data_IF_764227191204
#
_entry.id   IF_764227191204
#
_cell.length_a   1.000
_cell.length_b   1.000
_cell.length_c   1.000
_cell.angle_alpha   90.00
_cell.angle_beta   90.00
_cell.angle_gamma   90.00
#
_symmetry.space_group_name_H-M   'P 1'
#
loop_
_entity.id
_entity.type
_entity.pdbx_description
1 polymer ?
#
# COMPACT_ATOMS: atom_id res chain seq x y z
N UNK A 1 9.59 -0.71 -9.22
CA UNK A 1 9.53 -1.60 -8.11
C UNK A 1 8.76 -2.51 -8.21
N UNK A 2 8.79 -4.02 -8.01
CA UNK A 2 9.33 -5.04 -7.18
C UNK A 2 10.69 -5.50 -7.73
N UNK A 3 10.70 -4.91 -9.52
CA UNK A 3 12.31 -5.58 -9.79
C UNK A 3 13.45 -4.87 -9.32
N UNK A 4 13.53 -3.62 -8.69
CA UNK A 4 14.94 -2.56 -8.61
C UNK A 4 15.01 -2.02 -9.95
N UNK A 5 14.49 -2.15 -10.91
CA UNK A 5 14.92 -1.22 -12.22
C UNK A 5 13.90 -0.15 -12.43
N UNK A 6 12.20 0.21 -11.76
CA UNK A 6 11.79 0.93 -12.49
C UNK A 6 11.20 1.47 -10.84
N UNK A 7 11.57 2.77 -11.19
CA UNK A 7 10.88 3.76 -10.00
C UNK A 7 9.95 3.78 -9.54
N UNK A 8 9.04 3.81 -8.29
CA UNK A 8 8.20 3.64 -8.16
C UNK A 8 8.18 3.71 -6.15
N UNK A 9 7.03 4.43 -5.41
CA UNK A 9 6.45 4.33 -4.28
C UNK A 9 6.22 3.20 -3.75
N UNK A 10 6.77 2.97 -2.50
CA UNK A 10 6.19 1.72 -1.63
C UNK A 10 5.00 1.43 -1.56
N UNK A 11 4.43 2.77 -1.50
CA UNK A 11 2.68 2.87 -1.47
C UNK A 11 1.85 2.26 -3.06
N UNK A 12 2.83 2.50 -4.32
CA UNK A 12 2.62 2.37 -5.11
C UNK A 12 2.08 0.90 -5.12
N UNK A 13 3.44 0.07 -4.70
CA UNK A 13 3.32 -1.63 -4.59
C UNK A 13 2.47 -2.11 -4.01
N UNK A 14 2.51 -1.43 -3.01
CA UNK A 14 0.98 -1.54 -1.82
C UNK A 14 -0.22 -1.80 -2.17
N UNK A 15 -0.76 -0.41 -3.22
CA UNK A 15 -2.27 -0.53 -4.19
C UNK A 15 -1.98 -1.71 -5.05
N UNK A 16 -1.08 -1.79 -5.31
CA UNK A 16 -1.14 -3.17 -6.52
C UNK A 16 -1.28 -4.37 -5.71
N UNK A 17 -0.86 -4.79 -4.33
CA UNK A 17 -1.16 -6.11 -3.84
C UNK A 17 -2.42 -5.67 -2.67
N UNK A 18 -3.30 -4.97 -2.92
CA UNK A 18 -4.29 -4.60 -2.21
C UNK A 18 -5.00 -6.26 -2.22
N UNK A 19 -5.76 -6.26 -1.09
CA UNK A 19 -6.65 -7.59 -1.12
C UNK A 19 -7.81 -7.66 -1.33
N UNK A 20 -9.11 -7.87 -2.38
CA UNK A 20 -9.67 -7.70 -3.30
C UNK A 20 -11.06 -7.19 -2.09
N UNK A 21 -11.09 -7.67 -0.58
CA UNK A 21 -11.74 -7.13 0.09
C UNK A 21 -11.44 -5.64 0.56
N UNK A 22 -10.20 -5.04 0.01
CA UNK A 22 -10.24 -4.08 0.90
C UNK A 22 -10.22 -2.58 -0.28
N UNK A 23 -10.23 -3.20 -1.77
CA UNK A 23 -10.65 -2.43 -2.78
C UNK A 23 -11.69 -1.38 -3.03
N UNK A 24 -12.59 -1.60 -2.02
CA UNK A 24 -13.53 -0.46 -2.16
C UNK A 24 -13.73 0.63 -0.92
N UNK A 25 -12.81 0.36 0.05
CA UNK A 25 -12.43 0.91 1.39
C UNK A 25 -11.13 2.05 0.72
N UNK A 26 -10.29 1.31 -0.06
CA UNK A 26 -9.07 2.19 -0.88
C UNK A 26 -9.59 3.26 -1.76
N UNK A 27 -10.84 2.92 -2.75
CA UNK A 27 -11.66 3.78 -3.39
C UNK A 27 -11.94 4.57 -2.69
N UNK A 28 -12.63 4.41 -1.73
CA UNK A 28 -13.10 5.45 -0.33
C UNK A 28 -12.14 6.30 -0.54
N UNK A 29 -10.94 6.15 -0.07
CA UNK A 29 -10.16 6.80 0.54
C UNK A 29 -9.95 7.99 -0.76
N UNK A 30 -9.45 7.11 -1.75
CA UNK A 30 -8.81 8.19 -2.67
C UNK A 30 -9.96 9.28 -2.90
N UNK A 31 -11.25 8.90 -3.43
CA UNK A 31 -12.44 9.92 -3.63
C UNK A 31 -12.19 10.83 -2.42
N UNK A 32 -12.17 10.46 -1.22
CA UNK A 32 -12.10 11.57 -0.16
C UNK A 32 -10.44 12.59 -0.52
N UNK A 33 -10.01 12.40 -0.62
CA UNK A 33 -8.66 12.60 -0.79
C UNK A 33 -9.32 14.07 -2.25
N UNK A 34 -9.81 13.29 -2.89
CA UNK A 34 -10.08 14.10 -4.31
C UNK A 34 -11.38 15.35 -3.78
N UNK A 35 -11.97 14.83 -2.68
CA UNK A 35 -13.01 15.78 -2.01
C UNK A 35 -12.53 16.77 -1.46
N UNK A 36 -11.17 16.95 -1.02
CA UNK A 36 -10.94 17.59 0.20
C UNK A 36 -10.89 19.03 -0.04
N UNK A 37 -11.56 20.15 0.72
CA UNK A 37 -11.83 21.43 0.64
C UNK A 37 -10.76 21.98 0.19
N UNK A 38 -10.87 22.97 -1.00
CA UNK A 38 -9.87 23.74 -1.40
C UNK A 38 -8.25 22.76 -1.76
N UNK A 39 -8.41 21.43 -1.85
CA UNK A 39 -7.38 20.66 -2.30
C UNK A 39 -6.77 20.30 -1.35
N UNK A 40 -5.55 18.91 -1.95
CA UNK A 40 -5.01 18.22 -0.95
C UNK A 40 -3.73 19.40 -0.88
N UNK A 41 -3.00 19.62 0.22
CA UNK A 41 -1.78 20.12 0.97
C UNK A 41 -0.78 19.87 0.33
N UNK A 42 -0.41 18.12 -0.15
CA UNK A 42 0.61 17.82 -0.55
C UNK A 42 0.72 17.97 -2.10
N UNK A 43 2.03 17.80 -2.51
CA UNK A 43 2.18 17.49 -3.57
C UNK A 43 1.83 16.71 -4.61
N UNK A 44 1.89 16.87 -5.99
CA UNK A 44 1.13 15.52 -6.71
C UNK A 44 1.84 14.58 -6.46
N UNK A 45 3.16 14.44 -6.55
CA UNK A 45 4.25 13.13 -6.33
C UNK A 45 3.91 12.03 -4.76
N UNK A 46 3.13 13.07 -3.98
CA UNK A 46 2.81 12.05 -2.40
C UNK A 46 1.65 11.91 -2.60
N UNK A 47 0.82 11.96 -3.77
CA UNK A 47 -0.62 11.13 -3.25
C UNK A 47 -0.39 10.07 -3.26
N UNK A 48 0.14 8.92 -4.11
CA UNK A 48 0.27 7.33 -3.11
C UNK A 48 0.10 7.27 -1.76
N UNK A 49 1.39 8.00 -1.41
CA UNK A 49 1.61 7.85 0.07
C UNK A 49 -0.16 8.85 0.57
N UNK A 50 -0.72 9.65 0.24
CA UNK A 50 -1.56 10.18 1.00
C UNK A 50 -2.78 8.85 0.94
N UNK A 51 -3.08 8.43 0.00
CA UNK A 51 -3.81 7.25 -0.24
C UNK A 51 -3.79 6.48 1.02
N UNK A 52 -2.66 5.62 0.91
CA UNK A 52 -1.87 4.76 2.05
C UNK A 52 -2.38 4.93 3.06
N UNK A 53 -2.00 6.45 3.54
CA UNK A 53 -1.93 6.55 4.86
C UNK A 53 -3.25 6.84 5.52
N UNK A 54 -4.03 7.33 4.01
CA UNK A 54 -5.92 7.38 4.65
C UNK A 54 -6.51 6.08 5.04
N UNK A 55 -5.94 5.07 3.85
CA UNK A 55 -6.48 3.99 4.03
C UNK A 55 -6.04 3.34 4.98
N UNK A 56 -4.98 3.69 5.65
CA UNK A 56 -4.35 2.59 7.18
C UNK A 56 -4.82 3.16 8.01
N UNK A 57 -5.42 4.25 8.04
CA UNK A 57 -6.02 5.04 9.27
C UNK A 57 -7.17 4.53 9.26
N UNK A 58 -7.83 3.96 8.50
CA UNK A 58 -9.48 3.47 8.41
C UNK A 58 -9.29 2.18 8.86
N UNK A 59 -8.04 1.07 9.00
CA UNK A 59 -8.23 -0.20 9.21
C UNK A 59 -8.43 -0.44 10.87
N UNK A 60 -8.85 -2.01 11.29
CA UNK A 60 -9.63 -1.51 12.66
C UNK A 60 -8.38 -1.12 13.80
N UNK A 61 -6.97 -0.86 13.09
CA UNK A 61 -6.23 -0.59 14.12
C UNK A 61 -5.49 0.73 13.60
N UNK A 62 -5.92 1.65 13.97
CA UNK A 62 -5.82 3.40 13.50
C UNK A 62 -4.34 3.49 13.20
N UNK A 63 -3.65 3.63 12.58
CA UNK A 63 -2.23 4.18 12.75
C UNK A 63 -1.31 4.82 11.09
N UNK A 64 -1.06 4.96 11.18
CA UNK A 64 -0.15 5.59 9.87
C UNK A 64 1.25 5.40 9.75
N UNK A 65 1.92 4.00 10.03
CA UNK A 65 2.91 3.28 10.04
C UNK A 65 2.78 2.46 8.80
N UNK A 66 3.61 2.37 7.89
CA UNK A 66 3.33 1.62 6.78
C UNK A 66 3.87 -0.06 6.80
N UNK A 67 4.50 -0.48 7.72
CA UNK A 67 4.53 -1.82 8.21
C UNK A 67 2.85 -2.41 8.81
N UNK A 68 2.13 -1.72 8.68
CA UNK A 68 0.88 -1.94 8.93
C UNK A 68 0.19 -2.81 7.95
N UNK A 69 0.68 -2.14 6.72
CA UNK A 69 0.18 -2.70 5.12
C UNK A 69 0.22 -4.62 5.71
N UNK A 70 1.40 -5.03 5.71
CA UNK A 70 1.33 -6.07 6.15
C UNK A 70 0.90 -6.91 7.27
N UNK A 71 -0.24 -6.41 7.59
CA UNK A 71 -0.94 -7.10 8.35
C UNK A 71 -1.93 -8.14 7.72
N UNK A 72 -2.35 -9.00 8.67
CA UNK A 72 -2.90 -10.49 7.58
C UNK A 72 -4.43 -9.63 7.14
N UNK A 73 -5.13 -10.03 6.16
CA UNK A 73 -6.08 -9.77 5.21
C UNK A 73 -6.03 -8.28 4.26
N UNK A 74 -5.40 -7.49 4.55
CA UNK A 74 -4.79 -6.32 4.31
C UNK A 74 -4.01 -5.96 2.60
N UNK A 75 -3.19 -7.14 2.17
CA UNK A 75 -2.50 -7.57 0.98
C UNK A 75 -3.32 -9.19 0.59
N UNK A 76 -3.29 -8.68 -0.90
CA UNK A 76 -3.44 -10.32 -1.35
C UNK A 76 -2.55 -11.18 -0.82
N UNK A 77 -2.44 -12.45 -0.46
CA UNK A 77 -1.13 -13.12 -0.37
C UNK A 77 -0.69 -13.88 -1.61
N UNK A 78 -1.52 -13.74 -2.89
CA UNK A 78 -1.87 -14.29 -3.92
C UNK A 78 -1.53 -13.49 -4.50
N UNK A 79 -1.53 -12.27 -4.83
CA UNK A 79 -0.60 -10.91 -5.46
C UNK A 79 1.02 -11.56 -6.49
N UNK A 80 0.87 -11.60 -7.33
CA UNK A 80 2.26 -11.86 -7.94
C UNK A 80 3.56 -10.92 -7.57
N UNK A 81 3.54 -9.96 -7.09
CA UNK A 81 4.32 -8.90 -6.45
C UNK A 81 4.98 -9.19 -5.47
N UNK A 82 4.16 -9.40 -4.24
CA UNK A 82 4.00 -10.31 -3.12
C UNK A 82 4.61 -11.00 -2.77
N UNK A 83 4.50 -12.06 -4.06
CA UNK A 83 4.96 -12.99 -4.12
C UNK A 83 6.15 -13.02 -4.26
N UNK A 84 6.71 -12.83 -5.24
CA UNK A 84 8.19 -12.17 -5.87
C UNK A 84 8.92 -11.73 -4.66
N UNK A 85 8.72 -10.77 -3.99
CA UNK A 85 9.47 -10.04 -3.10
C UNK A 85 9.49 -10.71 -1.62
N UNK A 86 8.10 -11.75 -1.47
CA UNK A 86 8.21 -13.08 -0.30
C UNK A 86 9.73 -14.64 -0.90
N UNK A 87 9.79 -14.64 -1.87
CA UNK A 87 10.24 -15.13 -2.55
C UNK A 87 11.91 -14.58 -2.00
N UNK A 88 11.90 -13.39 -2.81
CA UNK A 88 13.47 -13.03 -2.83
C UNK A 88 13.68 -13.01 -1.44
N UNK A 89 13.11 -12.17 -0.20
CA UNK A 89 13.52 -12.05 0.97
C UNK A 89 13.72 -14.21 1.80
N UNK A 90 13.22 -14.75 1.27
CA UNK A 90 13.41 -16.14 1.78
C UNK A 90 14.92 -16.59 0.85
N UNK A 91 15.13 -16.01 -0.10
CA UNK A 91 16.55 -16.54 -0.79
C UNK A 91 18.04 -15.61 0.31
N UNK A 92 17.47 -14.17 0.64
CA UNK A 92 18.30 -13.46 1.02
C UNK A 92 18.79 -13.98 2.96
N UNK A 93 17.10 -14.00 3.24
CA UNK A 93 17.11 -14.26 4.70
C UNK A 93 17.09 -15.69 4.85
N UNK A 94 17.77 -16.66 4.50
CA UNK A 94 17.54 -18.20 4.76
C UNK A 94 17.12 -18.17 6.08
N UNK A 95 16.25 -18.94 6.74
CA UNK A 95 15.87 -19.72 7.97
C UNK A 95 17.12 -20.29 8.14
N UNK A 96 17.96 -20.39 9.70
CA UNK A 96 19.14 -21.38 9.84
C UNK A 96 18.21 -22.06 10.50
#
# INVERSE_FOLDING_TARGET
>A
MPNNADDGMLEDWIQLNLHPGEAALMQHAKSSIDQIPGGPKFKPLRRSKAEVATWLAWQSEPDHGLWQAAKPGLLDNAAPQLQALKTWLMRVFPAN
#
